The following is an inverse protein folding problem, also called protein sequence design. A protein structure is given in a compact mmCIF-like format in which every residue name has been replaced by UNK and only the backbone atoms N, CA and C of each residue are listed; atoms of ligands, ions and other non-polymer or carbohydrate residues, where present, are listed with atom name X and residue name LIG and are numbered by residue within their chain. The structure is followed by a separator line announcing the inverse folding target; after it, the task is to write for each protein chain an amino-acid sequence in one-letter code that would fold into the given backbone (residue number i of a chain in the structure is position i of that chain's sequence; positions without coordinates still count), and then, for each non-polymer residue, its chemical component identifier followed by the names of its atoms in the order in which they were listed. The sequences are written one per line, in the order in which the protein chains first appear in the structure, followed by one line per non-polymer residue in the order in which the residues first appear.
data_IF_050768541195
#
_entry.id   IF_050768541195
#
_cell.length_a   1.000
_cell.length_b   1.000
_cell.length_c   1.000
_cell.angle_alpha   90.00
_cell.angle_beta   90.00
_cell.angle_gamma   90.00
#
_symmetry.space_group_name_H-M   'P 1'
#
loop_
_entity.id
_entity.type
_entity.pdbx_description
1 polymer ?
#
# COMPACT_ATOMS: atom_id res chain seq x y z
N UNK A 1 -41.42 41.81 8.08
CA UNK A 1 -41.19 40.39 8.00
C UNK A 1 -40.08 39.87 7.83
N UNK A 2 -39.28 39.72 9.24
CA UNK A 2 -37.69 39.29 9.40
C UNK A 2 -37.43 37.68 9.51
N UNK A 3 -36.97 36.98 8.51
CA UNK A 3 -36.19 35.56 9.23
C UNK A 3 -35.10 35.42 9.81
N UNK A 4 -35.49 34.79 11.00
CA UNK A 4 -34.33 34.74 11.92
C UNK A 4 -33.56 33.13 11.22
N UNK A 5 -32.20 33.49 11.35
CA UNK A 5 -31.76 32.39 11.12
C UNK A 5 -30.81 31.23 12.34
N UNK A 6 -31.81 30.07 12.09
CA UNK A 6 -31.25 28.81 13.44
C UNK A 6 -30.10 28.45 13.34
N UNK A 7 -29.09 28.63 13.86
CA UNK A 7 -27.37 28.11 13.99
C UNK A 7 -27.63 26.99 14.79
N UNK A 8 -27.51 25.92 14.69
CA UNK A 8 -27.53 24.65 14.73
C UNK A 8 -25.69 24.51 15.39
N UNK A 9 -25.02 24.80 16.22
CA UNK A 9 -23.94 23.76 16.80
C UNK A 9 -23.73 22.84 17.12
N UNK A 10 -23.26 21.51 16.76
CA UNK A 10 -23.16 20.41 16.70
C UNK A 10 -21.77 20.25 18.04
N UNK A 11 -21.53 20.11 18.96
CA UNK A 11 -20.43 19.76 19.47
C UNK A 11 -20.37 18.17 19.36
N UNK A 12 -19.14 17.58 18.85
CA UNK A 12 -18.86 16.45 19.26
C UNK A 12 -18.01 16.78 19.60
N UNK A 13 -17.23 16.27 21.02
CA UNK A 13 -15.59 15.72 21.14
C UNK A 13 -15.46 14.22 21.16
N UNK A 14 -14.79 14.40 19.77
CA UNK A 14 -14.16 12.57 19.61
C UNK A 14 -12.46 12.40 20.24
N UNK A 15 -12.49 11.86 21.61
CA UNK A 15 -10.97 10.84 21.81
C UNK A 15 -11.43 9.75 20.75
N UNK A 16 -10.77 9.69 20.01
CA UNK A 16 -10.49 8.65 19.15
C UNK A 16 -9.27 7.47 19.32
N UNK A 17 -9.57 6.64 20.41
CA UNK A 17 -9.06 5.53 20.51
C UNK A 17 -9.43 4.62 19.08
N UNK A 18 -8.73 4.88 18.32
CA UNK A 18 -8.47 4.05 16.46
C UNK A 18 -8.74 2.70 16.54
N UNK A 19 -9.23 1.86 17.08
CA UNK A 19 -8.85 0.36 17.29
C UNK A 19 -9.19 0.11 15.49
N UNK A 20 -7.89 0.08 15.09
CA UNK A 20 -7.46 -0.46 13.56
C UNK A 20 -7.47 -2.08 13.44
N UNK A 21 -9.11 -2.19 13.73
CA UNK A 21 -9.57 -4.31 13.90
C UNK A 21 -9.81 -4.26 12.36
N UNK A 22 -9.73 -3.63 11.34
CA UNK A 22 -9.96 -4.43 9.85
C UNK A 22 -9.21 -5.59 9.01
N UNK A 23 -7.84 -5.57 9.38
CA UNK A 23 -6.89 -6.32 8.95
C UNK A 23 -6.30 -6.97 10.03
N UNK A 24 -6.34 -8.10 10.06
CA UNK A 24 -5.05 -9.06 10.78
C UNK A 24 -3.59 -9.18 10.17
N UNK A 25 -3.29 -8.11 10.91
CA UNK A 25 -1.81 -7.38 10.95
C UNK A 25 -0.93 -6.95 11.73
N UNK A 26 0.18 -6.66 11.81
CA UNK A 26 0.98 -6.33 12.52
C UNK A 26 2.22 -5.11 11.95
N UNK A 27 2.42 -4.24 12.87
CA UNK A 27 3.54 -3.10 12.23
C UNK A 27 4.85 -2.65 13.13
N UNK A 28 5.21 -2.42 12.87
CA UNK A 28 6.55 -1.47 13.90
C UNK A 28 7.04 -0.64 12.87
N UNK A 29 7.93 0.64 13.26
CA UNK A 29 9.06 0.85 12.67
C UNK A 29 10.42 1.21 13.53
N UNK A 30 10.94 0.29 13.13
CA UNK A 30 12.66 0.13 13.53
C UNK A 30 13.85 0.76 12.60
N UNK A 31 15.02 1.25 13.48
CA UNK A 31 15.97 1.57 12.94
C UNK A 31 16.48 0.59 12.39
N UNK A 32 16.63 0.25 11.02
CA UNK A 32 17.66 -0.55 10.12
C UNK A 32 18.75 -0.63 10.13
N UNK A 33 19.59 -1.57 9.73
CA UNK A 33 21.34 -1.68 9.76
C UNK A 33 21.19 -1.04 8.10
N UNK A 34 21.06 0.35 7.98
CA UNK A 34 21.90 0.76 6.56
C UNK A 34 23.30 -0.30 6.10
N UNK A 35 23.25 -0.57 4.80
CA UNK A 35 24.48 -1.09 4.03
C UNK A 35 25.75 -0.34 4.08
N UNK A 36 25.22 0.95 4.01
CA UNK A 36 26.24 2.18 3.56
C UNK A 36 26.78 3.02 4.74
N UNK A 37 28.06 2.22 4.72
CA UNK A 37 28.94 2.99 5.57
C UNK A 37 29.25 4.26 5.19
N UNK A 38 28.94 5.09 5.56
CA UNK A 38 29.43 6.61 5.70
C UNK A 38 31.38 6.43 5.77
N UNK A 39 32.08 6.68 4.80
CA UNK A 39 33.28 6.42 4.05
C UNK A 39 34.85 7.10 5.05
N UNK A 40 34.13 7.36 6.67
CA UNK A 40 34.98 7.77 7.26
C UNK A 40 34.35 7.53 8.58
N UNK A 41 34.74 6.07 9.88
CA UNK A 41 35.26 5.83 10.69
C UNK A 41 34.02 5.67 11.61
N UNK A 42 32.84 6.41 11.28
CA UNK A 42 31.80 7.12 12.22
C UNK A 42 30.28 6.16 11.78
N UNK A 43 29.75 5.44 12.81
CA UNK A 43 28.51 5.15 12.82
C UNK A 43 28.12 4.21 11.44
N UNK A 44 26.99 3.35 11.61
CA UNK A 44 26.01 2.59 10.63
C UNK A 44 24.65 4.05 10.63
N UNK A 45 24.74 4.29 9.54
CA UNK A 45 23.84 5.12 9.57
C UNK A 45 22.43 3.82 9.38
N UNK A 46 21.64 4.24 10.63
CA UNK A 46 20.40 3.45 10.07
C UNK A 46 19.52 4.22 9.84
N UNK A 47 18.67 3.23 9.01
CA UNK A 47 16.93 4.19 8.34
C UNK A 47 16.07 3.55 8.83
N UNK A 48 14.77 4.94 9.19
CA UNK A 48 13.80 3.94 9.82
C UNK A 48 13.64 2.90 8.84
N UNK A 49 12.63 1.90 9.01
CA UNK A 49 12.16 0.80 8.34
C UNK A 49 11.13 0.37 8.53
N UNK A 50 10.03 0.15 8.03
CA UNK A 50 8.62 -0.52 8.44
C UNK A 50 8.88 -1.81 8.21
N UNK A 51 8.32 -2.46 9.25
CA UNK A 51 8.40 -3.92 9.43
C UNK A 51 6.77 -4.15 9.39
N UNK A 52 6.09 -4.77 8.34
CA UNK A 52 4.82 -5.32 8.28
C UNK A 52 4.83 -6.98 8.37
N UNK A 53 3.67 -7.64 9.26
CA UNK A 53 3.37 -9.21 9.32
C UNK A 53 1.86 -8.77 9.02
N UNK A 54 1.48 -9.62 7.68
CA UNK A 54 0.14 -9.60 7.32
C UNK A 54 -0.46 -11.02 7.49
N UNK A 55 -1.65 -11.53 8.06
CA UNK A 55 -1.77 -13.32 7.86
C UNK A 55 -3.06 -13.11 7.45
N UNK A 56 -2.78 -13.73 5.95
CA UNK A 56 -3.62 -14.22 4.79
C UNK A 56 -4.93 -15.18 5.33
N UNK A 57 -5.38 -15.56 6.64
CA UNK A 57 -6.03 -16.60 6.85
C UNK A 57 -6.47 -17.88 5.68
N UNK A 58 -7.91 -17.77 5.72
CA UNK A 58 -8.54 -18.57 4.67
C UNK A 58 -8.40 -18.37 2.86
N UNK A 59 -8.01 -17.00 3.12
CA UNK A 59 -7.09 -16.98 1.77
C UNK A 59 -5.62 -17.69 1.36
N UNK A 60 -5.13 -18.24 2.34
CA UNK A 60 -3.79 -18.76 1.99
C UNK A 60 -3.97 -19.83 0.87
N UNK A 61 -3.02 -19.76 0.11
CA UNK A 61 -3.44 -20.55 -1.24
C UNK A 61 -4.22 -20.61 -2.44
N UNK A 62 -4.72 -19.25 -1.95
CA UNK A 62 -5.33 -18.76 -3.38
C UNK A 62 -4.12 -17.73 -4.11
N UNK A 63 -4.65 -17.65 -5.51
CA UNK A 63 -3.97 -16.66 -5.86
C UNK A 63 -4.15 -15.25 -5.55
N UNK A 64 -3.34 -14.05 -5.55
CA UNK A 64 -4.02 -12.93 -4.87
C UNK A 64 -2.65 -11.92 -4.87
N UNK A 65 -3.36 -10.90 -4.55
CA UNK A 65 -2.02 -9.49 -4.20
C UNK A 65 -2.05 -9.10 -2.97
N UNK A 66 -1.14 -8.16 -2.75
CA UNK A 66 -0.72 -7.26 -1.37
C UNK A 66 -0.58 -5.94 -1.97
N UNK A 67 -0.71 -5.39 -1.31
CA UNK A 67 -0.89 -3.76 -0.94
C UNK A 67 0.13 -3.45 0.47
N UNK A 68 0.77 -2.27 0.21
CA UNK A 68 1.70 -1.48 1.47
C UNK A 68 1.34 -0.22 0.66
N UNK A 69 0.93 1.08 1.21
CA UNK A 69 0.90 2.21 1.36
C UNK A 69 0.73 3.21 2.54
N UNK A 70 1.50 4.50 2.55
CA UNK A 70 1.58 5.14 3.74
C UNK A 70 0.60 6.33 3.23
N UNK A 71 -0.26 6.96 3.96
CA UNK A 71 -1.77 8.01 3.96
C UNK A 71 -1.47 8.96 5.05
N UNK A 72 -1.30 10.11 4.38
CA UNK A 72 -1.32 11.59 5.01
C UNK A 72 -2.25 11.58 6.12
N UNK A 73 -2.29 12.34 7.42
CA UNK A 73 -2.93 12.85 8.39
C UNK A 73 -4.18 13.20 8.01
N UNK A 74 -4.39 14.10 6.99
CA UNK A 74 -5.48 14.78 6.56
C UNK A 74 -6.19 14.01 4.89
N UNK A 75 -5.01 12.91 4.78
CA UNK A 75 -5.82 11.95 3.76
C UNK A 75 -5.73 12.24 2.13
N UNK A 76 -5.22 13.93 2.07
CA UNK A 76 -5.07 14.03 0.70
C UNK A 76 -4.35 13.43 0.19
N UNK A 77 -2.78 12.75 0.50
CA UNK A 77 -1.66 12.41 -0.09
C UNK A 77 -1.36 10.81 0.34
N UNK A 78 -1.70 9.86 -0.77
CA UNK A 78 -1.48 8.53 0.02
C UNK A 78 0.27 8.24 -0.71
N UNK A 79 0.71 7.64 -0.32
CA UNK A 79 2.04 6.69 -0.82
C UNK A 79 2.25 5.47 -1.53
N UNK A 80 2.28 4.64 -2.26
CA UNK A 80 1.93 3.31 -2.43
C UNK A 80 3.40 2.97 -2.99
N UNK A 81 4.15 1.60 -2.58
CA UNK A 81 4.67 0.90 -3.02
C UNK A 81 4.84 -0.64 -4.20
N UNK A 82 5.01 0.20 -5.27
CA UNK A 82 3.91 -1.21 -6.68
C UNK A 82 5.37 -1.95 -7.02
N UNK A 83 5.28 -3.07 -7.49
CA UNK A 83 5.95 -3.92 -7.46
C UNK A 83 7.48 -3.92 -8.21
N UNK A 84 7.81 -2.48 -8.34
CA UNK A 84 8.97 -1.73 -8.58
C UNK A 84 9.91 -1.47 -7.49
N UNK A 85 9.40 -1.53 -6.68
CA UNK A 85 9.57 -1.09 -4.89
C UNK A 85 10.07 -0.24 -4.83
N UNK A 86 9.78 0.73 -5.72
CA UNK A 86 9.85 2.48 -5.28
C UNK A 86 8.74 2.58 -4.83
N UNK A 87 8.90 3.96 -3.79
CA UNK A 87 7.94 4.58 -3.27
C UNK A 87 7.51 5.52 -4.53
N UNK A 88 6.18 5.57 -4.56
CA UNK A 88 5.26 6.27 -5.88
C UNK A 88 4.03 7.30 -5.04
N UNK A 89 4.27 8.55 -5.47
CA UNK A 89 2.47 9.04 -5.24
C UNK A 89 1.30 8.37 -6.15
N UNK A 90 0.36 7.96 -4.74
CA UNK A 90 -0.67 7.61 -5.39
C UNK A 90 -1.47 8.51 -6.32
N UNK A 91 -1.90 8.30 -7.64
CA UNK A 91 -2.77 9.28 -8.62
C UNK A 91 -3.91 8.93 -9.02
N UNK A 92 -4.39 8.07 -8.10
CA UNK A 92 -5.80 7.42 -8.35
C UNK A 92 -5.74 6.04 -9.07
N UNK A 93 -7.31 5.51 -9.47
CA UNK A 93 -7.10 4.09 -9.97
C UNK A 93 -7.68 3.23 -9.53
N UNK A 94 -6.65 2.04 -9.89
CA UNK A 94 -6.51 0.66 -9.28
C UNK A 94 -4.82 1.02 -8.30
N UNK A 95 -5.38 0.15 -6.93
CA UNK A 95 -4.12 1.09 -6.37
C UNK A 95 -3.05 -0.43 -6.70
N UNK A 96 -2.02 0.12 -7.00
CA UNK A 96 -0.78 -0.72 -7.26
C UNK A 96 -0.30 -1.41 -6.02
N UNK A 97 -0.24 -2.69 -6.65
CA UNK A 97 0.03 -4.03 -5.58
C UNK A 97 2.06 -3.84 -5.10
N UNK A 98 2.08 -4.30 -3.98
CA UNK A 98 3.43 -4.19 -3.85
C UNK A 98 4.02 -6.18 -4.03
N UNK A 99 2.52 -6.93 -3.70
CA UNK A 99 3.14 -8.63 -4.06
C UNK A 99 2.12 -9.43 -5.00
N UNK A 100 2.93 -9.71 -5.53
CA UNK A 100 1.69 -10.24 -6.44
C UNK A 100 2.51 -12.32 -6.33
N UNK A 101 1.14 -13.23 -6.24
CA UNK A 101 1.28 -14.28 -5.52
C UNK A 101 0.56 -15.41 -7.02
N UNK A 102 0.53 -15.34 -7.98
CA UNK A 102 -0.30 -16.68 -8.80
C UNK A 102 -0.42 -17.48 -8.04
N UNK A 103 0.87 -18.51 -7.50
CA UNK A 103 0.56 -19.83 -7.23
C UNK A 103 -0.08 -19.46 -6.02
N UNK A 104 -0.94 -18.50 -4.79
CA UNK A 104 -1.20 -18.55 -3.61
C UNK A 104 -0.38 -17.55 -3.30
N UNK A 105 -1.46 -16.54 -2.27
CA UNK A 105 -0.88 -16.60 -1.37
C UNK A 105 -0.21 -17.01 0.00
N UNK A 106 0.83 -16.56 0.59
CA UNK A 106 1.41 -17.49 1.71
C UNK A 106 0.54 -16.68 2.65
N UNK A 107 0.74 -18.13 3.70
CA UNK A 107 -0.11 -17.93 5.12
C UNK A 107 0.36 -16.23 5.80
N UNK A 108 1.45 -15.98 5.68
CA UNK A 108 2.04 -15.01 6.38
C UNK A 108 2.55 -14.20 5.11
N UNK A 109 2.67 -12.80 5.39
CA UNK A 109 3.02 -12.06 4.34
C UNK A 109 3.79 -11.01 5.55
N UNK A 110 5.74 -11.08 5.02
CA UNK A 110 6.31 -10.34 6.27
C UNK A 110 6.77 -9.16 5.14
N UNK A 111 6.83 -8.26 5.31
CA UNK A 111 7.99 -7.13 4.55
C UNK A 111 8.36 -6.25 5.47
N UNK A 112 10.16 -5.83 4.72
CA UNK A 112 10.62 -4.68 5.23
C UNK A 112 11.05 -3.58 4.28
N UNK A 113 10.90 -2.78 4.83
CA UNK A 113 11.23 -1.76 3.73
C UNK A 113 11.54 -0.02 4.26
N UNK A 114 12.33 0.42 3.79
CA UNK A 114 12.87 1.90 4.25
C UNK A 114 11.69 2.87 4.15
N UNK A 115 11.53 3.73 5.06
CA UNK A 115 10.62 4.63 5.62
C UNK A 115 10.85 5.68 3.90
N UNK A 116 9.87 5.95 3.00
CA UNK A 116 10.17 6.82 1.98
C UNK A 116 10.35 7.93 2.14
N UNK A 117 11.23 8.67 1.45
CA UNK A 117 12.04 10.04 1.01
C UNK A 117 10.78 10.11 0.25
N UNK A 118 10.05 11.26 0.61
CA UNK A 118 9.22 12.26 0.02
C UNK A 118 9.24 13.78 0.47
N UNK A 119 9.17 14.41 -0.63
CA UNK A 119 9.30 15.40 -0.66
C UNK A 119 7.60 16.27 -0.67
N UNK A 120 6.56 16.89 0.50
CA UNK A 120 5.67 16.76 0.46
C UNK A 120 5.61 18.56 -0.64
N UNK A 121 6.51 18.96 -0.26
CA UNK A 121 6.31 20.71 -1.25
C UNK A 121 6.26 20.20 -2.98
N UNK A 122 7.17 19.65 -2.89
CA UNK A 122 7.63 19.45 -4.83
C UNK A 122 6.82 17.81 -4.83
N UNK A 123 6.31 17.32 -4.47
CA UNK A 123 5.42 15.59 -4.46
C UNK A 123 6.31 15.12 -5.17
N UNK A 124 7.87 15.08 -4.81
CA UNK A 124 8.79 13.89 -5.59
C UNK A 124 9.29 13.18 -4.24
N UNK A 125 9.53 11.49 -4.76
CA UNK A 125 10.17 10.87 -3.99
C UNK A 125 11.34 10.67 -4.66
N UNK A 126 12.27 10.65 -3.24
CA UNK A 126 13.94 10.57 -3.50
C UNK A 126 14.81 9.58 -3.01
N UNK A 127 15.85 8.76 -4.02
CA UNK A 127 16.30 7.72 -3.83
C UNK A 127 17.53 7.84 -2.63
N UNK A 128 17.51 8.87 -1.54
CA UNK A 128 17.96 8.69 -0.45
C UNK A 128 17.12 8.19 1.09
N UNK A 129 16.50 7.55 1.49
CA UNK A 129 16.61 6.73 3.04
C UNK A 129 16.63 8.32 4.25
N UNK A 130 15.27 8.78 4.52
CA UNK A 130 15.77 9.71 5.59
C UNK A 130 16.22 8.72 6.86
N UNK A 131 17.29 9.82 7.34
CA UNK A 131 17.25 9.09 9.01
C UNK A 131 16.37 9.20 10.40
N UNK A 132 15.43 10.22 9.83
CA UNK A 132 13.82 10.46 11.06
C UNK A 132 13.24 10.45 10.55
N UNK A 133 12.27 9.80 11.41
CA UNK A 133 10.52 9.84 10.63
C UNK A 133 9.62 11.00 11.06
N UNK A 134 10.77 11.76 11.11
CA UNK A 134 10.01 13.58 11.35
C UNK A 134 9.10 14.27 10.84
N UNK A 135 9.53 14.19 9.08
CA UNK A 135 8.56 14.55 8.33
C UNK A 135 7.11 13.50 8.21
N UNK A 136 7.03 12.07 8.34
CA UNK A 136 6.32 11.70 8.70
C UNK A 136 5.26 11.20 10.02
N UNK A 137 5.53 11.53 11.01
CA UNK A 137 4.86 11.95 12.23
C UNK A 137 3.07 11.85 11.77
N UNK A 138 2.35 10.79 12.55
CA UNK A 138 1.10 10.99 12.31
C UNK A 138 0.69 10.04 11.21
N UNK A 139 1.58 10.10 9.84
CA UNK A 139 0.88 9.42 9.00
C UNK A 139 0.81 7.92 8.96
N UNK A 140 -0.55 6.92 8.06
CA UNK A 140 -0.93 5.75 8.82
C UNK A 140 -0.32 4.81 7.72
N UNK A 141 0.35 3.67 7.88
CA UNK A 141 1.13 2.68 7.52
C UNK A 141 -0.24 1.89 7.11
N UNK A 142 -0.86 1.62 6.01
CA UNK A 142 -1.80 0.96 5.30
C UNK A 142 -1.61 -0.18 4.79
N UNK A 143 -2.26 -1.69 5.16
CA UNK A 143 -1.76 -2.63 4.30
C UNK A 143 -3.08 -3.60 3.88
N UNK A 144 -2.64 -4.42 3.24
CA UNK A 144 -4.15 -5.55 2.84
C UNK A 144 -3.69 -6.55 1.78
N UNK A 145 -4.33 -7.31 1.97
CA UNK A 145 -4.61 -8.59 0.63
C UNK A 145 -5.84 -8.81 0.09
N UNK A 146 -5.96 -9.41 -1.00
CA UNK A 146 -7.01 -9.78 -1.97
C UNK A 146 -6.96 -11.13 -2.74
N UNK A 147 -7.57 -11.40 -2.61
CA UNK A 147 -7.29 -12.86 -3.64
C UNK A 147 -8.26 -13.32 -4.15
N UNK A 148 -8.28 -14.42 -5.44
CA UNK A 148 -9.17 -14.53 -6.49
C UNK A 148 -9.88 -15.99 -5.86
N UNK A 149 -10.93 -15.86 -5.45
CA UNK A 149 -11.59 -17.33 -5.21
C UNK A 149 -12.32 -17.75 -6.41
N UNK A 150 -13.13 -18.89 -6.42
CA UNK A 150 -13.28 -19.58 -7.25
C UNK A 150 -14.13 -18.88 -8.55
N UNK A 151 -14.74 -18.05 -7.83
CA UNK A 151 -15.90 -17.60 -8.68
C UNK A 151 -15.27 -16.41 -9.44
N UNK A 152 -13.81 -15.34 -8.82
CA UNK A 152 -13.03 -14.20 -9.67
C UNK A 152 -12.55 -15.24 -10.58
N UNK A 153 -12.16 -16.30 -9.87
CA UNK A 153 -10.88 -17.47 -11.20
C UNK A 153 -11.95 -18.05 -12.68
N UNK A 154 -13.17 -17.89 -11.77
CA UNK A 154 -14.00 -18.13 -13.39
C UNK A 154 -14.55 -17.38 -14.04
N UNK A 155 -14.47 -15.89 -13.51
CA UNK A 155 -14.48 -14.60 -14.19
C UNK A 155 -13.84 -14.38 -15.39
N UNK A 156 -12.26 -14.57 -14.70
CA UNK A 156 -11.40 -14.40 -15.87
C UNK A 156 -11.33 -15.50 -16.80
N UNK A 157 -11.29 -16.74 -16.62
CA UNK A 157 -11.44 -17.83 -17.74
C UNK A 157 -12.79 -17.77 -18.63
N UNK A 158 -13.89 -17.01 -18.20
CA UNK A 158 -14.78 -16.58 -19.21
C UNK A 158 -14.58 -16.07 -19.99
N UNK A 159 -13.93 -14.62 -19.72
CA UNK A 159 -13.50 -13.61 -20.16
C UNK A 159 -12.12 -13.99 -20.76
N UNK A 160 -11.58 -14.60 -21.01
CA UNK A 160 -10.39 -15.21 -22.07
C UNK A 160 -11.13 -15.91 -23.12
N UNK A 161 -12.06 -16.74 -22.44
CA UNK A 161 -12.56 -17.79 -23.87
C UNK A 161 -13.75 -16.76 -24.64
N UNK A 162 -14.25 -16.04 -24.30
CA UNK A 162 -14.83 -14.15 -25.02
C UNK A 162 -13.99 -13.75 -25.76
N UNK A 163 -12.73 -13.50 -25.27
CA UNK A 163 -11.69 -12.45 -25.84
C UNK A 163 -10.55 -13.40 -27.13
N UNK A 164 -11.00 -15.04 -26.73
CA UNK A 164 -10.45 -15.57 -27.92
C UNK A 164 -11.26 -15.99 -28.74
N UNK A 165 -12.38 -16.47 -28.52
CA UNK A 165 -13.39 -16.55 -29.58
C UNK A 165 -14.02 -15.18 -30.83
N UNK A 166 -13.46 -14.02 -30.12
CA UNK A 166 -13.47 -12.88 -31.08
C UNK A 166 -12.20 -12.33 -31.78
N UNK A 167 -11.00 -12.89 -31.32
CA UNK A 167 -9.93 -12.23 -31.99
C UNK A 167 -9.27 -12.00 -33.50
N UNK A 168 -9.93 -13.30 -33.85
CA UNK A 168 -9.20 -13.13 -35.27
C UNK A 168 -9.98 -12.17 -35.97
N UNK A 169 -11.26 -12.07 -35.68
CA UNK A 169 -12.46 -11.07 -36.36
C UNK A 169 -11.91 -9.99 -35.88
N UNK A 170 -11.81 -9.43 -34.65
CA UNK A 170 -11.80 -8.23 -34.04
C UNK A 170 -9.88 -7.74 -34.53
N UNK A 171 -8.97 -8.53 -34.93
CA UNK A 171 -7.59 -8.48 -35.27
C UNK A 171 -7.75 -7.85 -36.95
N UNK A 172 -8.42 -8.44 -37.62
CA UNK A 172 -9.04 -8.20 -38.95
C UNK A 172 -9.81 -7.07 -39.34
N UNK A 173 -10.36 -6.67 -38.04
CA UNK A 173 -11.12 -5.06 -38.14
C UNK A 173 -10.33 -4.22 -37.85
N UNK A 174 -8.60 -4.45 -37.61
CA UNK A 174 -8.25 -3.25 -36.99
C UNK A 174 -8.50 -2.82 -35.22
N UNK A 175 -9.34 -3.65 -35.09
CA UNK A 175 -9.91 -3.20 -33.56
C UNK A 175 -9.28 -4.27 -32.39
N UNK A 176 -8.54 -4.93 -32.04
CA UNK A 176 -8.02 -5.33 -31.29
C UNK A 176 -6.82 -4.24 -30.24
N UNK A 177 -6.93 -4.63 -29.41
CA UNK A 177 -6.48 -4.19 -28.05
C UNK A 177 -5.11 -4.71 -27.52
N UNK A 178 -4.07 -4.94 -27.79
CA UNK A 178 -2.84 -5.24 -26.98
C UNK A 178 -3.31 -5.42 -25.84
N UNK A 179 -3.81 -4.84 -25.00
CA UNK A 179 -4.66 -5.30 -23.48
C UNK A 179 -5.33 -6.48 -23.01
N UNK A 180 -5.85 -7.01 -24.63
CA UNK A 180 -6.90 -8.29 -24.65
C UNK A 180 -5.87 -9.11 -24.24
N UNK A 181 -4.33 -9.29 -24.69
CA UNK A 181 -3.57 -10.34 -24.81
C UNK A 181 -3.27 -10.77 -23.27
N UNK A 182 -3.33 -9.82 -22.61
CA UNK A 182 -3.55 -10.55 -21.11
C UNK A 182 -4.34 -10.03 -20.11
N UNK A 183 -4.65 -10.77 -18.77
CA UNK A 183 -5.87 -10.68 -18.02
C UNK A 183 -5.30 -9.97 -16.44
N UNK A 184 -4.13 -9.85 -16.59
CA UNK A 184 -3.46 -9.08 -15.29
C UNK A 184 -4.08 -8.05 -14.80
N UNK A 185 -4.65 -7.39 -15.16
CA UNK A 185 -5.35 -6.17 -15.06
C UNK A 185 -6.79 -6.43 -14.34
N UNK A 186 -7.47 -7.23 -15.35
CA UNK A 186 -8.45 -7.95 -14.87
C UNK A 186 -8.75 -8.50 -13.38
N UNK A 187 -7.42 -9.31 -13.44
CA UNK A 187 -7.45 -10.37 -11.80
C UNK A 187 -6.98 -9.31 -10.75
N UNK A 188 -5.82 -7.77 -10.82
CA UNK A 188 -6.11 -7.12 -10.45
C UNK A 188 -7.35 -6.40 -9.86
N UNK A 189 -8.32 -6.19 -10.34
CA UNK A 189 -9.91 -5.30 -10.47
C UNK A 189 -10.14 -6.02 -9.42
N UNK A 190 -10.44 -7.64 -9.79
CA UNK A 190 -10.93 -8.62 -8.85
C UNK A 190 -10.53 -9.24 -7.63
N UNK A 191 -9.27 -8.80 -7.09
CA UNK A 191 -8.30 -9.11 -5.93
C UNK A 191 -8.98 -7.83 -5.29
N UNK A 192 -8.88 -6.67 -6.16
CA UNK A 192 -8.27 -5.87 -5.33
C UNK A 192 -10.13 -5.45 -4.91
N UNK A 193 -10.80 -5.49 -5.10
CA UNK A 193 -12.65 -6.13 -5.14
C UNK A 193 -13.05 -6.72 -3.74
N UNK A 194 -12.32 -7.70 -3.94
CA UNK A 194 -12.41 -9.11 -2.84
C UNK A 194 -11.56 -7.86 -1.57
N UNK A 195 -10.62 -7.39 -1.68
CA UNK A 195 -9.34 -6.45 -0.42
C UNK A 195 -10.69 -5.37 0.04
N UNK A 196 -11.57 -4.78 -1.10
CA UNK A 196 -12.24 -3.71 -0.30
C UNK A 196 -13.63 -4.19 0.04
N UNK A 197 -14.47 -5.04 -0.84
CA UNK A 197 -15.70 -5.73 -0.10
C UNK A 197 -15.61 -6.61 1.13
N UNK A 198 -14.34 -7.20 1.80
CA UNK A 198 -14.34 -7.59 2.54
C UNK A 198 -13.29 -7.37 3.89
N UNK A 199 -13.08 -5.92 3.53
CA UNK A 199 -13.00 -5.30 4.69
C UNK A 199 -10.81 -5.88 4.86
N UNK A 200 -10.08 -5.90 4.02
CA UNK A 200 -8.96 -6.67 4.23
C UNK A 200 -7.75 -5.62 4.02
N UNK A 201 -8.24 -3.73 3.89
CA UNK A 201 -7.10 -3.18 3.61
C UNK A 201 -7.49 -2.42 4.90
N UNK A 202 -6.40 -1.67 5.77
CA UNK A 202 -6.99 -1.15 6.84
C UNK A 202 -5.25 -0.36 7.14
N UNK A 203 -5.47 0.52 8.20
CA UNK A 203 -4.33 0.91 8.70
C UNK A 203 -4.05 0.23 9.89
N UNK A 204 -2.09 0.38 9.69
CA UNK A 204 -1.87 -0.71 11.25
C UNK A 204 -0.76 -0.39 12.02
N UNK A 205 -0.46 0.79 11.57
CA UNK A 205 0.28 1.51 12.32
C UNK A 205 0.25 2.87 11.76
N UNK A 206 0.47 4.02 13.02
CA UNK A 206 0.48 5.44 12.91
C UNK A 206 1.85 5.42 12.98
N UNK A 207 2.85 6.08 12.19
CA UNK A 207 4.34 6.65 12.26
C UNK A 207 4.36 7.25 13.72
N UNK A 208 5.58 6.93 13.98
CA UNK A 208 5.84 7.60 15.43
C UNK A 208 7.00 8.74 15.24
N UNK A 209 7.26 9.02 15.94
CA UNK A 209 8.60 10.07 15.91
C UNK A 209 10.21 8.92 16.33
N UNK A 210 11.05 8.58 15.53
CA UNK A 210 12.28 7.55 15.62
C UNK A 210 13.03 8.58 14.90
N UNK A 211 14.33 8.80 15.64
CA UNK A 211 15.72 8.81 15.24
C UNK A 211 16.95 7.94 15.26
N UNK A 212 17.19 7.86 13.96
CA UNK A 212 17.96 6.57 13.27
C UNK A 212 19.68 6.98 13.34
N UNK A 213 20.10 8.57 13.65
CA UNK A 213 21.35 8.66 13.69
C UNK A 213 22.06 8.52 15.11
N UNK A 214 23.35 8.00 14.92
CA UNK A 214 23.93 7.94 16.13
C UNK A 214 24.12 8.47 17.11
N UNK A 215 24.10 8.63 18.28
CA UNK A 215 24.14 9.50 19.13
C UNK A 215 25.28 10.44 18.55
N UNK A 216 25.56 11.53 18.72
CA UNK A 216 26.53 12.14 18.86
C UNK A 216 27.93 12.24 19.96
N UNK A 217 27.81 11.26 19.94
CA UNK A 217 29.11 11.07 20.99
C UNK A 217 30.77 11.89 20.66
N UNK A 218 30.38 12.96 20.70
CA UNK A 218 31.53 13.93 20.50
C UNK A 218 32.46 13.60 21.37
N UNK A 219 34.00 13.91 20.79
CA UNK A 219 35.20 13.92 21.37
C UNK A 219 35.82 15.02 21.95
#
# INVERSE_FOLDING_TARGET
MNMKKIALACALGFSANAAFAAVSATASITCGSGTNQFGYGFGYSTTPTINVTVNTGADAGKPGLFWLGVLTPDQQTALVLPLNGRWEKYQGGLYPPQGRYDNGLPASISLQIPVPSYDPENGQVFNSSPTTTAQYIGYSVYVGHGALDSKSLKLVADRRAYLDSIREERIAQGRWSPHYDNDDQYKWALAQKDMTDSNKWGAVLSIPFINCQPDDQGG
#
